data_IF_914885311620
#
_entry.id   IF_914885311620
#
_cell.length_a   1.000
_cell.length_b   1.000
_cell.length_c   1.000
_cell.angle_alpha   90.00
_cell.angle_beta   90.00
_cell.angle_gamma   90.00
#
_symmetry.space_group_name_H-M   'P 1'
#
loop_
_entity.id
_entity.type
_entity.pdbx_description
1 polymer ?
#
# COMPACT_ATOMS: atom_id res chain seq x y z
N UNK A 1 -7.47 -8.61 -10.01
CA UNK A 1 -6.52 -8.61 -8.80
C UNK A 1 -6.91 -7.05 -8.61
N UNK A 2 -6.93 -6.90 -7.22
CA UNK A 2 -7.35 -4.81 -7.01
C UNK A 2 -5.58 -4.74 -6.29
N UNK A 3 -5.16 -3.64 -7.16
CA UNK A 3 -4.03 -3.33 -6.28
C UNK A 3 -4.51 -1.50 -5.76
N UNK A 4 -3.10 -1.63 -4.25
CA UNK A 4 -3.39 -0.44 -3.38
C UNK A 4 -2.25 0.13 -3.50
N UNK A 5 -1.86 0.76 -4.07
CA UNK A 5 -0.63 1.42 -3.87
C UNK A 5 0.05 2.83 -2.68
N UNK A 6 1.29 3.07 -2.16
CA UNK A 6 1.25 4.07 -1.00
C UNK A 6 2.37 4.38 -1.39
N UNK A 7 2.86 5.99 -1.04
CA UNK A 7 3.57 6.26 -1.27
C UNK A 7 3.51 7.67 -0.22
N UNK A 8 4.70 8.30 -0.07
CA UNK A 8 4.55 9.88 0.31
C UNK A 8 5.37 10.79 -0.29
N UNK A 9 5.19 12.05 -0.30
CA UNK A 9 5.59 13.24 -1.26
C UNK A 9 6.54 13.95 0.10
N UNK A 10 7.92 14.31 -0.32
CA UNK A 10 8.49 15.27 0.30
C UNK A 10 7.97 16.44 0.17
N UNK A 11 7.88 17.48 1.46
CA UNK A 11 7.30 18.54 1.70
C UNK A 11 7.18 19.61 0.88
N UNK A 12 6.04 20.06 -0.11
CA UNK A 12 6.15 21.06 -0.81
C UNK A 12 6.49 20.29 -2.48
N UNK A 13 6.62 18.91 -2.56
CA UNK A 13 6.37 18.41 -3.69
C UNK A 13 5.17 17.70 -4.02
N UNK A 14 4.77 18.08 -5.44
CA UNK A 14 3.69 16.75 -6.02
C UNK A 14 4.20 16.92 -7.54
N UNK A 15 3.85 15.29 -7.65
CA UNK A 15 4.48 14.60 -8.49
C UNK A 15 3.08 14.44 -9.32
N UNK A 16 3.47 14.15 -10.86
CA UNK A 16 2.76 13.17 -11.88
C UNK A 16 2.43 11.34 -11.18
N UNK A 17 0.83 11.79 -10.41
CA UNK A 17 0.81 10.15 -10.04
C UNK A 17 1.15 8.90 -10.73
N UNK A 18 0.46 9.13 -12.06
CA UNK A 18 0.36 8.05 -12.93
C UNK A 18 2.26 7.80 -13.10
N UNK A 19 2.92 9.02 -13.19
CA UNK A 19 4.33 8.62 -13.60
C UNK A 19 5.41 8.05 -12.04
N UNK A 20 4.62 8.11 -10.79
CA UNK A 20 5.04 7.81 -9.71
C UNK A 20 4.37 6.28 -9.89
N UNK A 21 3.15 5.71 -10.20
CA UNK A 21 2.99 4.77 -9.74
C UNK A 21 3.55 3.92 -10.92
N UNK A 22 4.30 4.29 -12.12
CA UNK A 22 4.69 3.77 -13.26
C UNK A 22 6.40 3.37 -12.83
N UNK A 23 6.95 3.98 -12.07
CA UNK A 23 8.26 4.38 -11.12
C UNK A 23 8.22 3.28 -10.25
N UNK A 24 7.28 2.94 -9.48
CA UNK A 24 7.03 1.84 -8.49
C UNK A 24 7.22 0.76 -9.14
N UNK A 25 6.10 0.57 -10.11
CA UNK A 25 5.95 -0.61 -10.88
C UNK A 25 7.32 -1.57 -11.22
N UNK A 26 7.79 -0.38 -12.39
CA UNK A 26 9.23 -0.89 -12.18
C UNK A 26 10.58 -0.79 -11.46
N UNK A 27 9.81 -1.32 -10.33
CA UNK A 27 10.72 -1.69 -9.02
C UNK A 27 12.18 -0.32 -9.11
N UNK A 28 11.71 0.80 -9.45
CA UNK A 28 12.85 1.57 -9.01
C UNK A 28 13.56 1.83 -7.44
N UNK A 29 14.53 2.13 -7.25
CA UNK A 29 14.95 1.68 -6.24
C UNK A 29 14.96 3.06 -5.04
N UNK A 30 15.08 4.35 -6.13
CA UNK A 30 14.91 5.58 -5.46
C UNK A 30 14.20 6.66 -6.64
N UNK A 31 12.68 6.97 -6.48
CA UNK A 31 12.32 7.85 -7.01
C UNK A 31 12.50 9.19 -6.04
N UNK A 32 12.70 10.52 -6.90
CA UNK A 32 13.10 11.98 -6.32
C UNK A 32 11.28 12.24 -6.02
N UNK A 33 11.49 13.48 -5.24
CA UNK A 33 10.57 13.41 -4.07
C UNK A 33 9.42 13.23 -3.64
N UNK A 34 9.78 11.77 -3.35
CA UNK A 34 9.68 10.96 -2.16
C UNK A 34 10.14 10.57 -1.30
N UNK A 35 9.30 10.54 -0.10
CA UNK A 35 9.93 9.88 1.48
C UNK A 35 10.14 8.89 1.56
N UNK A 36 11.37 8.65 2.50
CA UNK A 36 11.66 6.84 3.13
C UNK A 36 10.36 6.51 3.98
N UNK A 37 9.76 5.37 3.78
CA UNK A 37 8.53 4.64 4.77
C UNK A 37 9.53 3.78 5.35
N UNK A 38 8.63 3.76 7.47
CA UNK A 38 8.96 3.36 8.16
C UNK A 38 8.74 1.55 7.69
N UNK A 39 9.17 0.90 6.61
CA UNK A 39 8.40 -0.36 6.24
C UNK A 39 8.43 -1.31 7.14
N UNK A 40 9.21 -1.51 7.80
CA UNK A 40 9.62 -2.29 9.27
C UNK A 40 8.03 -2.55 9.96
N UNK A 41 7.84 -1.45 10.28
CA UNK A 41 7.34 -0.76 11.34
C UNK A 41 5.43 -0.98 10.58
N UNK A 42 5.21 -0.93 9.49
CA UNK A 42 4.12 -0.77 8.09
C UNK A 42 3.58 -2.50 8.55
N UNK A 43 4.70 -3.10 8.04
CA UNK A 43 4.93 -4.56 7.66
C UNK A 43 4.08 -5.05 9.28
N UNK A 44 4.41 -4.99 10.27
CA UNK A 44 4.94 -5.23 11.76
C UNK A 44 3.20 -4.81 12.02
N UNK A 45 2.57 -3.28 11.79
CA UNK A 45 1.75 -3.20 11.91
C UNK A 45 0.04 -4.46 11.45
N UNK A 46 0.52 -4.11 10.03
CA UNK A 46 -0.19 -5.39 8.79
C UNK A 46 -0.47 -6.50 9.80
N UNK A 47 0.68 -7.19 10.11
CA UNK A 47 1.03 -8.49 10.79
C UNK A 47 -0.10 -8.34 12.07
N UNK A 48 0.27 -7.73 12.49
CA UNK A 48 -1.02 -7.83 13.88
C UNK A 48 -2.15 -7.46 14.13
N UNK A 49 -2.69 -7.00 12.74
CA UNK A 49 -3.99 -6.60 12.46
C UNK A 49 -4.82 -8.04 11.72
N UNK A 50 -3.75 -7.90 11.00
CA UNK A 50 -4.18 -9.75 9.90
C UNK A 50 -3.54 -10.56 10.78
N UNK A 51 -3.23 -10.69 12.48
CA UNK A 51 -2.99 -12.21 13.36
C UNK A 51 -3.62 -13.02 12.96
N UNK A 52 -5.12 -13.02 12.85
CA UNK A 52 -5.91 -14.18 13.19
C UNK A 52 -5.82 -14.59 11.32
N UNK A 53 -5.11 -14.10 10.22
CA UNK A 53 -4.74 -14.96 8.59
C UNK A 53 -3.68 -15.41 8.62
N UNK A 54 -3.82 -16.82 8.28
CA UNK A 54 -2.62 -17.34 7.88
C UNK A 54 -1.48 -16.62 7.09
N UNK A 55 -0.51 -16.74 7.43
CA UNK A 55 0.81 -15.76 7.49
C UNK A 55 1.48 -17.09 6.44
N UNK A 56 1.39 -16.76 4.69
CA UNK A 56 1.73 -17.79 4.08
C UNK A 56 3.36 -17.68 3.91
N UNK A 57 3.76 -16.47 3.99
CA UNK A 57 5.06 -16.05 3.54
C UNK A 57 5.13 -14.67 4.95
N UNK A 58 6.69 -14.13 4.62
CA UNK A 58 6.83 -12.99 5.01
C UNK A 58 6.15 -11.54 4.48
N UNK A 59 5.65 -11.66 3.75
CA UNK A 59 4.83 -10.94 2.75
C UNK A 59 3.55 -11.34 2.14
N UNK A 60 3.00 -12.16 2.66
CA UNK A 60 1.45 -12.74 1.61
C UNK A 60 0.56 -13.17 2.97
N UNK A 61 -0.54 -13.07 2.88
CA UNK A 61 -1.42 -13.34 4.03
C UNK A 61 -2.56 -14.18 2.88
N UNK A 62 -3.11 -15.04 3.61
CA UNK A 62 -4.15 -15.58 3.14
C UNK A 62 -5.59 -15.49 4.28
N UNK A 63 -6.94 -15.28 4.09
CA UNK A 63 -7.94 -15.80 5.40
C UNK A 63 -7.93 -17.11 4.92
N UNK A 64 -8.00 -17.66 6.31
CA UNK A 64 -8.35 -19.06 6.66
C UNK A 64 -9.76 -19.47 6.96
N UNK A 65 -10.78 -18.42 7.10
CA UNK A 65 -11.82 -18.05 7.59
C UNK A 65 -12.95 -17.77 6.51
N UNK A 66 -12.32 -17.21 5.82
CA UNK A 66 -13.81 -16.24 4.19
C UNK A 66 -12.36 -16.47 3.04
N UNK A 67 -12.97 -15.31 2.85
CA UNK A 67 -12.02 -15.36 1.38
C UNK A 67 -11.37 -14.02 1.00
N UNK A 68 -9.94 -14.16 0.26
CA UNK A 68 -9.16 -13.00 0.03
C UNK A 68 -7.64 -13.73 0.25
N UNK A 69 -6.94 -12.83 -0.23
CA UNK A 69 -5.17 -13.01 0.31
C UNK A 69 -5.05 -11.55 -0.52
N UNK A 70 -3.60 -11.35 -0.02
CA UNK A 70 -2.93 -10.19 -0.29
C UNK A 70 -1.46 -10.97 -0.14
N UNK A 71 -0.72 -9.81 -0.85
CA UNK A 71 0.38 -9.46 -0.72
C UNK A 71 1.04 -8.54 -1.51
N UNK A 72 1.96 -8.05 -0.37
CA UNK A 72 3.39 -6.63 -0.25
C UNK A 72 4.16 -6.77 -0.71
N UNK A 73 4.42 -6.19 -1.76
CA UNK A 73 6.03 -5.79 -2.47
C UNK A 73 6.17 -4.08 -2.02
N UNK A 74 7.22 -4.50 -1.38
CA UNK A 74 8.02 -2.93 -0.44
C UNK A 74 9.18 -2.68 -1.20
N UNK A 75 9.27 -0.89 -1.26
CA UNK A 75 10.57 -0.51 -1.82
C UNK A 75 10.73 0.29 -0.54
N UNK A 76 11.81 0.88 0.03
CA UNK A 76 12.36 1.92 1.19
C UNK A 76 11.46 3.32 0.74
N UNK A 77 10.54 3.39 -0.12
CA UNK A 77 9.68 4.99 -0.78
C UNK A 77 8.25 4.45 -1.22
N UNK A 78 8.01 2.90 -1.10
CA UNK A 78 6.57 2.64 -1.49
C UNK A 78 6.44 1.06 -0.75
N UNK A 79 4.84 1.40 -0.76
CA UNK A 79 4.37 0.00 -0.56
C UNK A 79 3.16 -0.58 -1.62
N UNK A 80 3.38 -1.56 -2.26
CA UNK A 80 2.03 -1.88 -3.24
C UNK A 80 1.55 -3.49 -2.33
N UNK A 81 0.23 -3.53 -2.55
CA UNK A 81 -0.33 -4.14 -1.91
C UNK A 81 -1.42 -4.93 -2.65
N UNK A 82 -0.86 -6.29 -3.51
CA UNK A 82 -1.92 -7.06 -4.25
C UNK A 82 -2.77 -7.70 -3.86
N UNK A 83 -3.75 -7.48 -3.93
CA UNK A 83 -5.29 -8.08 -3.54
C UNK A 83 -6.39 -8.96 -4.60
N UNK A 84 -5.87 -10.33 -4.09
CA UNK A 84 -6.84 -11.78 -4.69
C UNK A 84 -7.91 -12.29 -4.05
N UNK A 85 -8.98 -11.70 -4.56
CA UNK A 85 -10.05 -11.77 -4.06
C UNK A 85 -10.84 -11.20 -2.42
N UNK A 86 -9.33 -10.24 -2.33
CA UNK A 86 -9.98 -9.82 -1.11
C UNK A 86 -11.07 -8.68 -1.15
N UNK A 87 -12.21 -8.64 -0.11
CA UNK A 87 -13.33 -7.96 0.17
C UNK A 87 -12.92 -6.26 0.53
N UNK A 88 -13.52 -5.65 0.33
CA UNK A 88 -14.13 -4.19 0.34
C UNK A 88 -13.47 -3.87 2.22
N UNK A 89 -14.23 -4.27 2.64
CA UNK A 89 -13.68 -3.98 4.21
C UNK A 89 -12.23 -4.78 4.29
N UNK A 90 -11.99 -5.14 3.88
CA UNK A 90 -10.44 -5.84 3.90
C UNK A 90 -9.65 -4.76 3.37
N UNK A 91 -9.67 -4.34 2.23
CA UNK A 91 -9.05 -3.45 1.75
C UNK A 91 -9.00 -1.62 2.40
N UNK A 92 -10.47 -1.63 2.59
CA UNK A 92 -10.45 -0.69 3.84
C UNK A 92 -9.43 -0.98 4.97
N UNK A 93 -9.80 -1.79 5.72
CA UNK A 93 -8.30 -2.07 6.73
C UNK A 93 -7.43 -2.05 6.21
N UNK A 94 -6.74 -2.47 4.70
CA UNK A 94 -5.31 -2.06 4.72
C UNK A 94 -5.20 -0.50 4.53
N UNK A 95 -5.97 0.22 3.90
CA UNK A 95 -5.89 1.80 3.93
C UNK A 95 -5.95 2.83 4.93
N UNK A 96 -7.29 1.87 5.94
CA UNK A 96 -6.67 2.57 7.34
C UNK A 96 -5.73 2.35 7.94
N UNK A 97 -4.82 1.34 7.84
CA UNK A 97 -3.43 1.04 8.73
C UNK A 97 -2.92 2.33 7.20
N UNK A 98 -2.55 2.23 6.53
CA UNK A 98 -1.58 3.56 5.54
C UNK A 98 -1.96 4.59 5.92
N UNK A 99 -3.11 4.98 6.95
CA UNK A 99 -3.71 6.28 6.91
C UNK A 99 -3.17 6.64 8.42
N UNK A 100 -2.72 5.78 9.84
CA UNK A 100 -1.74 5.86 10.40
C UNK A 100 -0.33 6.32 10.29
N UNK A 101 0.12 5.88 9.12
CA UNK A 101 1.09 6.42 8.76
C UNK A 101 1.24 7.98 7.49
N UNK A 102 -0.01 8.33 7.31
CA UNK A 102 -0.07 9.71 6.76
C UNK A 102 0.54 9.51 5.12
N UNK A 103 0.05 7.75 4.86
CA UNK A 103 0.41 7.68 3.39
C UNK A 103 -0.57 7.22 2.68
N UNK A 104 -0.79 8.08 1.73
CA UNK A 104 -2.14 8.29 1.03
C UNK A 104 -2.50 6.90 -0.48
N UNK A 105 -3.79 6.64 -0.23
CA UNK A 105 -4.23 5.55 -1.60
C UNK A 105 -3.66 6.20 -2.93
N UNK A 106 -3.18 5.34 -3.25
CA UNK A 106 -2.94 5.61 -5.02
C UNK A 106 -3.81 4.36 -5.87
N UNK A 107 -4.88 4.43 -6.28
CA UNK A 107 -6.04 3.33 -6.77
C UNK A 107 -5.34 3.64 -8.57
N UNK A 108 -4.87 2.34 -8.88
CA UNK A 108 -4.40 2.56 -10.72
C UNK A 108 -5.65 1.68 -11.20
N UNK A 109 -7.47 1.53 -10.06
CA UNK A 109 -8.08 1.07 -11.26
C UNK A 109 -9.17 2.69 -11.76
N UNK A 110 -8.49 2.82 -11.05
CA UNK A 110 -9.09 4.65 -11.21
C UNK A 110 -8.42 5.54 -10.74
N UNK A 111 -7.46 6.26 -11.48
CA UNK A 111 -6.14 6.24 -11.51
C UNK A 111 -6.03 7.75 -10.82
N UNK A 112 -5.95 7.47 -9.51
CA UNK A 112 -6.73 8.28 -8.09
C UNK A 112 -6.07 8.33 -7.06
N UNK A 113 -5.36 9.96 -6.64
CA UNK A 113 -4.80 9.43 -5.38
C UNK A 113 -5.61 10.21 -4.15
N UNK A 114 -5.53 9.75 -3.11
CA UNK A 114 -6.77 9.89 -2.21
C UNK A 114 -5.91 10.65 -1.13
N UNK A 115 -5.39 12.02 -1.60
CA UNK A 115 -4.78 12.75 -0.11
C UNK A 115 -5.68 13.97 0.44
N UNK A 116 -5.55 14.02 1.69
CA UNK A 116 -6.03 14.50 2.49
C UNK A 116 -6.42 15.61 2.11
N UNK A 117 -5.60 16.33 0.69
CA UNK A 117 -6.36 17.71 0.03
C UNK A 117 -7.88 17.46 -0.67
N UNK A 118 -8.27 16.43 -0.81
CA UNK A 118 -9.63 16.11 -1.41
C UNK A 118 -10.94 16.82 -0.47
N UNK A 119 -10.85 18.12 -0.17
CA UNK A 119 -11.93 18.77 0.31
C UNK A 119 -12.83 19.33 -1.11
#
# INVERSE_FOLDING_TARGET
MYELLFWKYLEGIYLNHHEVYEAIIEEQSQIEGLEELPVQVILNRIASVFSKWEKVDDKSWKNNTGVGAFHIRTTPQSIKIDCYGTEGKTMDALVNIMEEFKCALYDPQVPQRYDEMAE
#
